data_IF_159422745909
#
_entry.id   IF_159422745909
#
_cell.length_a   1.000
_cell.length_b   1.000
_cell.length_c   1.000
_cell.angle_alpha   90.00
_cell.angle_beta   90.00
_cell.angle_gamma   90.00
#
_symmetry.space_group_name_H-M   'P 1'
#
loop_
_entity.id
_entity.type
_entity.pdbx_description
1 polymer ?
#
# COMPACT_ATOMS: atom_id res chain seq x y z
N UNK A 1 -10.95 20.26 2.64
CA UNK A 1 -9.68 20.11 4.09
C UNK A 1 -8.24 19.59 3.66
N UNK A 2 -7.08 20.35 3.57
CA UNK A 2 -5.97 19.77 2.72
C UNK A 2 -5.42 18.73 3.75
N UNK A 3 -5.19 17.45 3.50
CA UNK A 3 -4.33 16.53 4.62
C UNK A 3 -2.81 17.22 4.14
N UNK A 4 -2.45 17.01 5.61
CA UNK A 4 -0.93 17.60 5.84
C UNK A 4 -0.03 16.15 5.13
N UNK A 5 1.22 16.72 4.47
CA UNK A 5 2.36 15.78 3.82
C UNK A 5 2.73 15.04 4.75
N UNK A 6 3.37 13.68 4.60
CA UNK A 6 4.19 13.35 5.36
C UNK A 6 5.59 13.19 4.71
N UNK A 7 6.67 13.80 5.37
CA UNK A 7 7.93 14.11 4.46
C UNK A 7 8.69 13.67 5.20
N UNK A 8 9.82 12.20 4.13
CA UNK A 8 10.45 11.24 4.71
C UNK A 8 11.68 11.64 3.80
N UNK A 9 13.34 11.38 4.25
CA UNK A 9 14.14 11.58 3.45
C UNK A 9 14.38 9.85 2.83
N UNK A 10 15.26 10.26 1.82
CA UNK A 10 15.28 8.88 1.07
C UNK A 10 16.27 7.51 1.83
N UNK A 11 16.75 8.27 3.20
CA UNK A 11 17.49 7.28 3.81
C UNK A 11 16.85 6.70 5.05
N UNK A 12 15.91 7.42 5.39
CA UNK A 12 14.78 6.52 6.40
C UNK A 12 14.53 5.54 5.97
N UNK A 13 14.14 4.47 7.35
CA UNK A 13 13.47 3.43 7.60
C UNK A 13 11.74 3.85 8.32
N UNK A 14 10.35 3.71 7.36
CA UNK A 14 9.51 4.29 8.33
C UNK A 14 8.19 3.30 8.09
N UNK A 15 7.64 2.94 8.44
CA UNK A 15 6.26 2.62 8.48
C UNK A 15 5.29 3.59 8.45
N UNK A 16 4.07 3.73 7.25
CA UNK A 16 2.96 4.10 7.43
C UNK A 16 1.22 2.81 7.93
N UNK A 17 0.97 3.16 8.51
CA UNK A 17 -0.76 2.53 8.95
C UNK A 17 -1.41 2.73 7.71
N UNK A 18 -2.28 2.06 7.37
CA UNK A 18 -3.53 2.24 6.85
C UNK A 18 -4.58 1.13 7.23
N UNK A 19 -5.96 1.53 7.01
CA UNK A 19 -7.04 1.32 7.59
C UNK A 19 -8.02 1.59 6.73
N UNK A 20 -8.76 0.38 6.34
CA UNK A 20 -9.99 0.04 5.33
C UNK A 20 -11.41 -0.19 6.13
N UNK A 21 -12.45 0.43 4.99
CA UNK A 21 -13.86 0.41 5.28
C UNK A 21 -14.14 -0.02 4.35
N UNK A 22 -15.78 -0.61 4.24
CA UNK A 22 -16.24 -1.96 3.47
C UNK A 22 -17.02 -0.34 3.12
N UNK A 23 -18.36 -0.85 1.94
CA UNK A 23 -19.05 0.30 1.47
C UNK A 23 -20.03 0.50 2.18
N UNK A 24 -20.33 -0.02 3.42
CA UNK A 24 -20.78 0.66 4.32
C UNK A 24 -20.33 1.53 5.90
N UNK A 25 -19.34 1.70 5.63
CA UNK A 25 -18.59 2.24 6.49
C UNK A 25 -17.60 1.35 7.57
N UNK A 26 -17.67 0.26 6.96
CA UNK A 26 -17.29 -0.50 8.45
C UNK A 26 -16.11 -1.18 8.14
N UNK A 27 -15.44 -1.09 9.56
CA UNK A 27 -13.82 -0.95 9.72
C UNK A 27 -13.69 -2.52 8.89
N UNK A 28 -12.35 -2.35 8.15
CA UNK A 28 -11.90 -3.66 7.89
C UNK A 28 -10.90 -4.42 8.23
N UNK A 29 -10.49 -5.96 8.75
CA UNK A 29 -9.75 -6.39 9.22
C UNK A 29 -8.74 -6.79 8.11
N UNK A 30 -7.37 -6.01 8.34
CA UNK A 30 -6.57 -5.91 6.81
C UNK A 30 -5.67 -7.20 7.09
N UNK A 31 -6.03 -8.52 7.81
CA UNK A 31 -5.36 -9.71 7.69
C UNK A 31 -6.25 -10.79 6.60
N UNK A 32 -7.54 -10.07 6.72
CA UNK A 32 -8.05 -10.71 5.50
C UNK A 32 -8.21 -10.35 4.41
N UNK A 33 -6.90 -9.37 4.06
CA UNK A 33 -7.64 -8.58 2.74
C UNK A 33 -6.16 -9.46 1.87
N UNK A 34 -6.97 -9.76 0.80
CA UNK A 34 -6.20 -9.94 -0.71
C UNK A 34 -5.43 -8.93 -1.13
N UNK A 35 -4.20 -8.66 -1.65
CA UNK A 35 -4.21 -6.84 -2.25
C UNK A 35 -2.67 -6.97 -3.10
N UNK A 36 -2.66 -6.48 -3.86
CA UNK A 36 -1.55 -5.68 -4.36
C UNK A 36 -1.94 -4.31 -4.61
N UNK A 37 -0.26 -3.70 -3.98
CA UNK A 37 0.09 -2.40 -3.57
C UNK A 37 1.19 -1.82 -5.02
N UNK A 38 1.00 -0.79 -5.16
CA UNK A 38 2.66 0.02 -6.10
C UNK A 38 2.49 1.01 -5.40
N UNK A 39 3.45 1.38 -4.92
CA UNK A 39 4.27 2.80 -4.44
C UNK A 39 5.36 2.62 -5.75
N UNK A 40 4.92 4.52 -6.27
CA UNK A 40 5.68 4.59 -7.36
C UNK A 40 6.23 5.88 -7.36
N UNK A 41 7.49 6.54 -7.29
CA UNK A 41 7.82 8.18 -7.16
C UNK A 41 7.65 8.25 -8.75
N UNK A 42 8.43 10.00 -8.62
CA UNK A 42 8.45 10.70 -10.16
C UNK A 42 9.44 9.77 -11.01
N UNK A 43 10.03 9.25 -10.51
CA UNK A 43 11.27 9.10 -11.15
C UNK A 43 11.24 7.02 -12.23
N UNK A 44 9.71 6.44 -11.70
CA UNK A 44 9.48 5.52 -11.78
C UNK A 44 10.33 4.25 -10.88
N UNK A 45 10.56 4.39 -9.68
CA UNK A 45 11.09 3.48 -9.07
C UNK A 45 9.90 2.87 -8.28
N UNK A 46 9.87 1.66 -7.87
CA UNK A 46 8.74 0.99 -7.34
C UNK A 46 9.09 0.50 -6.01
N UNK A 47 7.89 -0.20 -5.54
CA UNK A 47 7.75 -0.42 -4.45
C UNK A 47 7.17 -1.66 -4.17
N UNK A 48 6.71 -3.03 -4.26
CA UNK A 48 5.41 -3.76 -4.03
C UNK A 48 4.87 -3.89 -2.55
N UNK A 49 4.10 -3.86 -2.55
CA UNK A 49 3.46 -4.24 -0.44
C UNK A 49 1.73 -5.09 -1.26
N UNK A 50 2.13 -6.49 -1.20
CA UNK A 50 1.56 -7.32 -1.41
C UNK A 50 0.86 -8.33 -0.09
N UNK A 51 -0.20 -9.26 -0.28
CA UNK A 51 -0.27 -10.20 0.25
C UNK A 51 -1.16 -11.13 -0.31
N UNK A 52 -0.98 -12.14 -0.74
CA UNK A 52 -1.40 -13.09 -1.66
C UNK A 52 -1.92 -14.14 -0.80
N UNK A 53 -2.24 -14.24 0.59
CA UNK A 53 -3.25 -15.40 1.51
C UNK A 53 -1.90 -15.89 2.05
N UNK A 54 -0.56 -16.31 1.28
CA UNK A 54 0.26 -16.60 1.99
C UNK A 54 1.42 -15.69 2.56
N UNK A 55 1.81 -15.17 1.79
CA UNK A 55 3.56 -14.66 1.92
C UNK A 55 2.84 -13.01 1.96
N UNK A 56 3.71 -11.94 2.93
CA UNK A 56 3.35 -10.72 2.41
C UNK A 56 4.86 -9.86 2.13
N UNK A 57 4.54 -8.97 1.36
CA UNK A 57 5.26 -8.42 0.86
C UNK A 57 5.67 -6.89 1.14
N UNK A 58 6.88 -6.52 2.16
CA UNK A 58 6.82 -5.06 2.92
C UNK A 58 5.79 -4.60 3.50
N UNK A 59 4.99 -5.18 4.07
CA UNK A 59 3.74 -4.69 5.15
C UNK A 59 3.82 -5.97 6.38
N UNK A 60 3.15 -5.66 7.11
CA UNK A 60 3.01 -6.68 8.54
C UNK A 60 1.57 -5.98 8.71
N UNK A 61 0.96 -6.68 9.92
CA UNK A 61 -0.29 -6.49 9.86
C UNK A 61 -0.66 -6.48 12.00
N UNK A 62 -0.90 -5.25 12.46
CA UNK A 62 -0.95 -5.12 13.98
C UNK A 62 -2.23 -4.54 14.34
N UNK A 63 -2.81 -5.38 15.15
CA UNK A 63 -4.52 -5.00 15.65
C UNK A 63 -5.35 -4.63 14.57
N UNK A 64 -4.84 -5.63 13.61
CA UNK A 64 -6.39 -5.45 12.36
C UNK A 64 -6.09 -4.20 10.95
N UNK A 65 -4.42 -3.71 11.73
CA UNK A 65 -4.55 -1.86 10.79
C UNK A 65 -3.29 -2.71 9.67
N UNK A 66 -3.33 -2.35 8.68
CA UNK A 66 -2.14 -2.90 7.43
C UNK A 66 -0.83 -1.34 7.75
N UNK A 67 0.25 -2.36 8.27
CA UNK A 67 1.72 -1.26 8.41
C UNK A 67 2.11 -1.72 7.08
N UNK A 68 2.93 -0.85 6.11
CA UNK A 68 3.33 -0.33 4.98
C UNK A 68 4.53 -0.18 5.51
N UNK A 69 5.70 -1.34 5.05
CA UNK A 69 7.36 -0.92 5.43
C UNK A 69 7.93 -0.43 4.60
N UNK A 70 8.67 0.98 4.44
CA UNK A 70 9.13 1.21 3.93
C UNK A 70 10.81 1.02 4.15
N UNK A 71 11.66 0.38 3.33
CA UNK A 71 13.37 0.48 3.56
C UNK A 71 13.86 1.82 2.67
N UNK A 72 14.95 1.91 3.50
CA UNK A 72 15.60 3.31 3.32
C UNK A 72 15.95 3.43 1.80
N UNK A 73 16.10 3.90 1.22
CA UNK A 73 16.72 3.80 -0.51
C UNK A 73 16.10 3.34 -1.36
N UNK A 74 14.79 3.23 -0.91
CA UNK A 74 14.02 2.57 -2.17
C UNK A 74 13.53 3.38 -3.38
N UNK A 75 13.02 4.65 -2.85
CA UNK A 75 12.81 5.65 -3.66
C UNK A 75 13.56 6.78 -3.81
N UNK A 76 13.91 7.50 -4.88
CA UNK A 76 14.82 8.40 -5.53
C UNK A 76 14.05 10.00 -4.85
N UNK A 77 13.13 10.40 -4.83
CA UNK A 77 12.43 11.48 -4.12
C UNK A 77 11.24 11.78 -5.22
N UNK A 78 10.47 12.59 -4.35
CA UNK A 78 9.54 13.25 -4.69
C UNK A 78 8.15 12.57 -4.39
N UNK A 79 6.87 12.73 -4.79
CA UNK A 79 5.46 12.67 -4.26
C UNK A 79 5.30 11.02 -4.79
N UNK A 80 4.67 9.80 -3.56
CA UNK A 80 4.89 8.70 -4.26
C UNK A 80 3.37 8.93 -4.82
N UNK A 81 3.17 7.46 -5.55
CA UNK A 81 2.20 7.54 -6.38
C UNK A 81 1.58 6.07 -5.86
N UNK A 82 0.10 6.13 -5.10
CA UNK A 82 -0.30 4.58 -4.91
C UNK A 82 -1.32 4.00 -5.87
N UNK A 83 -1.11 3.14 -6.70
CA UNK A 83 -1.70 1.79 -7.38
C UNK A 83 -2.08 0.53 -6.31
N UNK A 84 -3.53 0.50 -6.52
CA UNK A 84 -4.21 -0.58 -5.61
C UNK A 84 -4.89 -1.33 -6.11
N UNK A 85 -4.80 -2.62 -5.92
CA UNK A 85 -5.74 -4.00 -6.48
C UNK A 85 -5.93 -4.70 -5.57
N UNK A 86 -7.29 -4.93 -5.15
CA UNK A 86 -8.23 -5.32 -4.26
C UNK A 86 -8.44 -6.94 -5.05
N UNK A 87 -8.44 -8.34 -4.52
CA UNK A 87 -8.64 -9.46 -5.04
C UNK A 87 -9.80 -10.59 -4.36
N UNK A 88 -10.42 -11.40 -4.59
CA UNK A 88 -11.31 -11.85 -4.10
C UNK A 88 -11.07 -13.69 -4.64
N UNK A 89 -10.85 -14.89 -3.73
CA UNK A 89 -10.61 -15.79 -3.91
C UNK A 89 -12.04 -16.29 -5.37
N UNK A 90 -11.12 -16.91 -6.62
CA UNK A 90 -12.11 -17.34 -7.43
C UNK A 90 -11.49 -18.82 -7.90
N UNK A 91 -12.15 -19.45 -8.26
CA UNK A 91 -11.64 -20.96 -8.55
C UNK A 91 -11.46 -21.29 -9.92
N UNK A 92 -12.10 -20.00 -10.88
CA UNK A 92 -11.66 -20.44 -12.24
C UNK A 92 -10.43 -19.23 -12.65
N UNK A 93 -9.87 -18.15 -11.68
CA UNK A 93 -8.78 -17.51 -11.84
C UNK A 93 -7.80 -18.03 -10.58
N UNK A 94 -6.77 -18.11 -11.25
CA UNK A 94 -5.23 -18.62 -10.71
C UNK A 94 -5.25 -18.20 -9.52
N UNK A 95 -5.36 -16.90 -9.58
CA UNK A 95 -4.29 -15.78 -8.35
C UNK A 95 -5.89 -14.98 -7.78
N UNK A 96 -6.74 -15.32 -8.00
CA UNK A 96 -7.95 -14.43 -7.74
C UNK A 96 -8.56 -13.66 -8.78
N UNK A 97 -9.73 -13.23 -8.46
CA UNK A 97 -10.23 -12.09 -9.07
C UNK A 97 -10.00 -10.70 -8.98
N UNK A 98 -9.94 -9.82 -9.50
CA UNK A 98 -9.56 -8.31 -9.20
C UNK A 98 -10.56 -7.49 -9.05
N UNK A 99 -11.10 -7.63 -7.57
CA UNK A 99 -12.56 -7.17 -7.63
C UNK A 99 -12.95 -5.23 -7.79
N UNK A 100 -11.37 -4.49 -7.40
CA UNK A 100 -11.63 -3.55 -6.65
C UNK A 100 -10.01 -2.81 -7.62
N UNK A 101 -9.94 -1.74 -8.29
CA UNK A 101 -8.49 -1.10 -8.29
C UNK A 101 -8.55 0.41 -8.49
N UNK A 102 -7.33 1.16 -8.29
CA UNK A 102 -7.76 2.39 -8.36
C UNK A 102 -6.01 3.18 -8.52
N UNK A 103 -6.20 4.06 -8.52
CA UNK A 103 -4.58 5.07 -8.66
C UNK A 103 -4.81 6.30 -8.03
N UNK A 104 -4.06 6.99 -7.03
CA UNK A 104 -3.95 8.26 -7.01
C UNK A 104 -2.69 9.09 -6.22
N UNK A 105 -2.04 9.87 -6.43
CA UNK A 105 -1.53 10.53 -5.56
C UNK A 105 -1.67 10.60 -3.94
N UNK A 106 -0.64 10.15 -3.27
CA UNK A 106 -0.75 10.05 -1.64
C UNK A 106 0.18 11.73 -1.74
N UNK A 107 0.42 11.45 0.05
CA UNK A 107 0.30 12.53 0.75
C UNK A 107 1.75 12.50 1.12
N UNK A 108 2.77 11.23 0.85
CA UNK A 108 3.94 10.80 0.67
C UNK A 108 5.29 11.62 0.28
N UNK A 109 5.37 12.12 0.82
CA UNK A 109 6.95 13.15 0.18
C UNK A 109 8.27 12.87 0.36
N UNK A 110 9.01 12.46 -0.88
CA UNK A 110 10.45 11.73 -0.23
C UNK A 110 11.69 12.73 -0.30
N UNK A 111 12.64 13.11 0.34
CA UNK A 111 13.05 14.34 0.31
C UNK A 111 14.70 13.29 0.21
N UNK A 112 15.46 14.16 -1.02
CA UNK A 112 16.99 13.44 -1.06
C UNK A 112 17.72 14.20 -0.41
#
# INVERSE_FOLDING_TARGET
MATDDVEKYRWEDFEIGLTFSDIRGKSVNAESLIFSFIYSDPSGKKMIVSYDGKNRINNIVRDGELIVIFNRETFYGGRLKLTRRFYANNQDFKDGICVFGDSYETNIIIRK
#
